data_IF_417245024711
#
_entry.id   IF_417245024711
#
_cell.length_a   1.000
_cell.length_b   1.000
_cell.length_c   1.000
_cell.angle_alpha   90.00
_cell.angle_beta   90.00
_cell.angle_gamma   90.00
#
_symmetry.space_group_name_H-M   'P 1'
#
loop_
_entity.id
_entity.type
_entity.pdbx_description
1 polymer ?
#
# COMPACT_ATOMS: atom_id res chain seq x y z
N UNK A 1 18.57 1.71 -16.52
CA UNK A 1 17.34 1.72 -17.27
C UNK A 1 16.16 1.60 -16.06
N UNK A 2 16.31 0.38 -15.29
CA UNK A 2 15.02 0.56 -14.22
C UNK A 2 14.86 2.15 -13.68
N UNK A 3 15.48 2.67 -13.14
CA UNK A 3 14.41 4.52 -12.66
C UNK A 3 14.24 4.95 -13.65
N UNK A 4 14.79 4.77 -14.95
CA UNK A 4 14.03 5.98 -15.75
C UNK A 4 12.25 5.06 -15.89
N UNK A 5 12.53 3.84 -16.46
CA UNK A 5 11.01 3.05 -16.21
C UNK A 5 10.10 3.05 -15.19
N UNK A 6 10.54 3.36 -14.32
CA UNK A 6 9.94 3.77 -13.02
C UNK A 6 9.44 5.22 -13.08
N UNK A 7 10.01 5.98 -13.27
CA UNK A 7 9.68 7.54 -13.50
C UNK A 7 8.41 7.77 -14.45
N UNK A 8 8.88 7.33 -15.73
CA UNK A 8 7.70 6.65 -17.10
C UNK A 8 6.39 6.08 -16.92
N UNK A 9 6.49 5.14 -15.78
CA UNK A 9 5.01 4.45 -15.21
C UNK A 9 4.47 5.50 -14.18
N UNK A 10 5.32 6.28 -13.19
CA UNK A 10 4.48 7.49 -12.56
C UNK A 10 3.77 8.19 -13.07
N UNK A 11 4.83 8.90 -14.05
CA UNK A 11 4.16 10.34 -14.97
C UNK A 11 2.98 9.42 -15.55
N UNK A 12 2.48 8.74 -16.01
CA UNK A 12 1.63 7.76 -16.45
C UNK A 12 0.29 7.72 -15.95
N UNK A 13 0.77 7.16 -14.60
CA UNK A 13 -0.22 6.99 -13.34
C UNK A 13 -0.58 8.20 -12.90
N UNK A 14 -0.26 9.23 -12.76
CA UNK A 14 -0.02 10.45 -12.28
C UNK A 14 -1.33 10.93 -13.21
N UNK A 15 -0.63 10.99 -14.71
CA UNK A 15 -1.84 11.47 -15.43
C UNK A 15 -3.30 10.95 -15.56
N UNK A 16 -3.16 9.67 -15.31
CA UNK A 16 -4.71 8.77 -15.47
C UNK A 16 -5.36 9.05 -13.91
N UNK A 17 -4.64 9.47 -12.52
CA UNK A 17 -5.45 10.06 -11.38
C UNK A 17 -5.21 11.33 -11.50
N UNK A 18 -5.30 12.31 -12.74
CA UNK A 18 -5.37 13.61 -12.96
C UNK A 18 -6.88 13.99 -13.53
N UNK A 19 -7.03 12.95 -14.02
CA UNK A 19 -8.52 12.64 -14.85
C UNK A 19 -9.35 12.04 -13.88
N UNK A 20 -9.53 11.57 -13.05
CA UNK A 20 -10.71 11.11 -12.34
C UNK A 20 -11.38 12.29 -11.55
N UNK A 21 -12.84 11.45 -11.81
CA UNK A 21 -14.18 12.73 -11.42
C UNK A 21 -14.63 11.42 -10.18
N UNK A 22 -15.46 12.34 -9.36
CA UNK A 22 -15.78 11.80 -7.86
C UNK A 22 -17.48 12.20 -8.52
N UNK A 23 -18.34 10.94 -8.31
CA UNK A 23 -19.66 11.51 -8.23
C UNK A 23 -20.69 11.90 -7.13
N UNK A 24 -21.61 11.87 -6.61
CA UNK A 24 -22.57 12.75 -5.68
C UNK A 24 -22.40 11.86 -4.62
N UNK A 25 -22.14 10.28 -4.31
CA UNK A 25 -22.37 9.31 -3.38
C UNK A 25 -20.40 9.15 -3.47
N UNK A 26 -19.52 9.89 -3.97
CA UNK A 26 -18.02 9.88 -3.31
C UNK A 26 -17.53 8.47 -4.12
N UNK A 27 -18.61 8.15 -5.55
CA UNK A 27 -17.59 6.85 -6.51
C UNK A 27 -16.95 7.66 -7.27
N UNK A 28 -15.61 7.09 -7.42
CA UNK A 28 -14.72 7.59 -8.55
C UNK A 28 -15.17 7.03 -9.84
N UNK A 29 -14.99 8.13 -10.87
CA UNK A 29 -15.05 6.94 -12.23
C UNK A 29 -14.29 8.21 -13.14
N UNK A 30 -14.31 7.82 -14.87
CA UNK A 30 -13.54 8.35 -15.79
C UNK A 30 -14.28 8.41 -16.78
N UNK A 31 -14.15 10.07 -17.78
CA UNK A 31 -15.05 9.62 -19.23
C UNK A 31 -14.09 9.22 -19.85
N UNK A 32 -14.43 8.12 -20.98
CA UNK A 32 -13.77 7.76 -22.20
C UNK A 32 -13.01 8.68 -22.90
N UNK A 33 -13.77 10.03 -23.20
CA UNK A 33 -13.26 10.97 -23.78
C UNK A 33 -11.73 11.21 -23.46
N UNK A 34 -11.67 11.99 -22.12
CA UNK A 34 -10.74 12.06 -21.30
C UNK A 34 -9.20 11.36 -21.40
N UNK A 35 -9.60 9.57 -20.85
CA UNK A 35 -9.34 8.65 -21.06
C UNK A 35 -8.29 8.26 -22.62
N UNK A 36 -9.00 8.44 -23.36
CA UNK A 36 -8.80 8.55 -24.63
C UNK A 36 -7.43 9.34 -25.34
N UNK A 37 -7.67 10.88 -24.56
CA UNK A 37 -6.31 11.15 -24.78
C UNK A 37 -5.06 11.02 -23.73
N UNK A 38 -5.06 10.58 -22.44
CA UNK A 38 -4.01 9.85 -22.15
C UNK A 38 -3.72 8.87 -22.79
N UNK A 39 -4.10 7.88 -22.88
CA UNK A 39 -3.82 6.48 -23.55
C UNK A 39 -3.40 7.37 -25.42
N UNK A 40 -3.25 8.20 -25.72
CA UNK A 40 -2.80 9.07 -26.84
C UNK A 40 -3.47 8.39 -28.19
N UNK A 41 -4.55 8.24 -28.44
CA UNK A 41 -5.73 7.64 -29.16
C UNK A 41 -6.55 9.71 -29.45
N UNK A 42 -6.32 9.64 -31.12
CA UNK A 42 -6.51 10.41 -31.79
C UNK A 42 -7.63 10.39 -32.71
N UNK A 43 -7.79 8.86 -33.20
CA UNK A 43 -9.37 8.98 -33.75
C UNK A 43 -10.73 8.23 -32.78
N UNK A 44 -11.70 8.69 -32.40
CA UNK A 44 -12.94 8.18 -31.38
C UNK A 44 -12.84 6.83 -31.83
N UNK A 45 -13.42 6.82 -32.91
CA UNK A 45 -13.60 5.37 -33.52
C UNK A 45 -12.49 4.44 -33.61
N UNK A 46 -11.31 4.52 -33.45
CA UNK A 46 -9.66 3.86 -32.98
C UNK A 46 -10.03 3.38 -31.58
N UNK A 47 -10.67 4.42 -30.84
CA UNK A 47 -10.46 4.13 -29.58
C UNK A 47 -11.78 3.34 -28.97
N UNK A 48 -13.06 3.30 -29.56
CA UNK A 48 -14.03 2.77 -29.31
C UNK A 48 -14.05 1.58 -29.57
N UNK A 49 -13.45 1.04 -30.92
CA UNK A 49 -13.31 -0.67 -31.22
C UNK A 49 -11.97 -0.82 -29.72
N UNK A 50 -11.47 -0.43 -29.41
CA UNK A 50 -10.56 -1.06 -27.60
C UNK A 50 -11.67 -0.85 -26.71
N UNK A 51 -12.55 -0.10 -26.58
CA UNK A 51 -13.82 -0.03 -25.58
C UNK A 51 -14.42 -1.00 -25.63
N UNK A 52 -14.94 -1.56 -27.06
CA UNK A 52 -15.58 -2.70 -27.51
C UNK A 52 -14.76 -4.24 -27.17
N UNK A 53 -13.57 -4.22 -27.43
CA UNK A 53 -12.86 -5.44 -27.12
C UNK A 53 -12.90 -5.54 -25.06
N UNK A 54 -13.13 -4.62 -24.77
CA UNK A 54 -12.58 -4.33 -23.53
C UNK A 54 -14.16 -4.86 -22.60
N UNK A 55 -15.19 -4.44 -23.10
CA UNK A 55 -16.41 -4.50 -23.40
C UNK A 55 -17.05 -6.67 -22.70
N UNK A 56 -16.43 -6.67 -23.98
CA UNK A 56 -16.25 -8.12 -24.53
C UNK A 56 -15.61 -9.19 -23.41
N UNK A 57 -14.23 -8.34 -22.70
CA UNK A 57 -13.71 -8.64 -22.05
C UNK A 57 -14.52 -9.21 -20.57
N UNK A 58 -15.07 -7.83 -20.48
CA UNK A 58 -15.67 -7.49 -18.75
C UNK A 58 -16.82 -8.71 -18.85
N UNK A 59 -17.70 -8.97 -20.21
CA UNK A 59 -18.89 -9.90 -20.23
C UNK A 59 -17.91 -11.67 -20.19
N UNK A 60 -17.11 -11.38 -20.77
CA UNK A 60 -15.96 -12.95 -20.47
C UNK A 60 -15.90 -13.33 -19.55
N UNK A 61 -15.73 -12.51 -18.58
CA UNK A 61 -15.20 -12.48 -17.57
C UNK A 61 -16.33 -12.29 -16.20
N UNK A 62 -17.77 -12.41 -17.05
CA UNK A 62 -18.77 -12.57 -15.89
C UNK A 62 -18.97 -11.52 -15.10
N UNK A 63 -18.78 -10.40 -15.58
CA UNK A 63 -18.89 -8.89 -14.64
C UNK A 63 -20.04 -8.30 -15.90
N UNK A 64 -20.88 -7.94 -15.01
CA UNK A 64 -22.41 -6.79 -15.73
C UNK A 64 -21.14 -5.35 -16.42
N UNK A 65 -21.44 -5.24 -17.74
CA UNK A 65 -20.66 -3.72 -18.16
C UNK A 65 -21.43 -3.12 -17.89
N UNK A 66 -22.60 -2.69 -18.08
CA UNK A 66 -23.14 -1.67 -17.48
C UNK A 66 -23.07 -0.89 -15.86
N UNK A 67 -22.21 -2.14 -14.98
CA UNK A 67 -21.62 -1.51 -14.08
C UNK A 67 -20.54 -0.98 -14.14
N UNK A 68 -20.02 -1.21 -15.32
CA UNK A 68 -18.29 -0.51 -15.22
C UNK A 68 -18.00 0.29 -16.50
N UNK A 69 -19.33 0.21 -17.82
CA UNK A 69 -19.02 1.27 -18.82
C UNK A 69 -20.54 1.82 -18.57
N UNK A 70 -20.74 2.85 -18.22
CA UNK A 70 -22.27 3.86 -17.98
C UNK A 70 -22.19 4.62 -19.24
N UNK A 71 -23.58 4.62 -19.94
CA UNK A 71 -23.33 5.78 -21.08
C UNK A 71 -23.30 7.02 -20.56
N UNK A 72 -22.36 8.29 -20.87
CA UNK A 72 -22.70 9.79 -20.63
C UNK A 72 -22.19 10.52 -21.98
N UNK A 73 -23.44 10.25 -22.78
CA UNK A 73 -23.38 11.13 -24.01
C UNK A 73 -23.82 12.79 -23.61
N UNK A 74 -22.68 13.79 -24.67
CA UNK A 74 -23.40 15.37 -24.06
C UNK A 74 -23.79 15.46 -25.72
N UNK A 75 -25.00 16.44 -25.43
CA UNK A 75 -25.18 17.61 -26.63
C UNK A 75 -23.87 18.61 -26.80
N UNK A 76 -23.09 18.14 -27.89
CA UNK A 76 -22.02 19.62 -28.36
C UNK A 76 -23.04 20.47 -29.62
N UNK A 77 -22.11 21.78 -29.08
CA UNK A 77 -22.69 22.48 -30.49
C UNK A 77 -21.99 22.18 -31.52
N UNK A 78 -22.19 22.77 -33.02
CA UNK A 78 -21.25 22.09 -34.12
C UNK A 78 -21.64 23.60 -34.65
N UNK A 79 -20.85 23.75 -35.61
CA UNK A 79 -20.50 25.27 -36.14
C UNK A 79 -21.58 25.76 -36.96
N UNK A 80 -22.62 25.18 -37.45
CA UNK A 80 -23.86 25.17 -37.69
C UNK A 80 -24.54 25.71 -36.90
N UNK A 81 -24.64 26.00 -35.65
CA UNK A 81 -25.85 26.43 -34.41
C UNK A 81 -26.51 25.27 -34.46
N UNK A 82 -26.35 24.16 -34.77
CA UNK A 82 -27.14 22.96 -34.34
C UNK A 82 -26.42 21.60 -33.05
N UNK A 83 -27.01 21.07 -32.79
CA UNK A 83 -26.77 20.32 -31.42
C UNK A 83 -26.22 18.87 -32.09
N UNK A 84 -25.24 18.13 -31.61
CA UNK A 84 -25.16 16.58 -32.21
C UNK A 84 -24.52 16.17 -30.58
N UNK A 85 -25.08 14.75 -31.12
CA UNK A 85 -24.80 14.08 -29.68
C UNK A 85 -23.28 13.17 -29.92
N UNK A 86 -22.83 13.77 -28.84
CA UNK A 86 -21.27 13.00 -28.46
C UNK A 86 -20.95 11.97 -27.83
N UNK A 87 -21.14 10.82 -28.42
CA UNK A 87 -20.61 9.83 -27.41
C UNK A 87 -19.89 9.88 -26.22
N UNK A 88 -19.95 9.19 -25.31
CA UNK A 88 -18.77 9.28 -24.25
C UNK A 88 -19.49 7.89 -23.51
N UNK A 89 -18.58 7.79 -22.48
CA UNK A 89 -19.03 6.27 -21.13
C UNK A 89 -18.18 7.16 -20.31
N UNK A 90 -19.01 6.75 -18.95
CA UNK A 90 -18.73 6.82 -17.10
C UNK A 90 -17.82 5.60 -17.30
N UNK A 91 -16.64 5.50 -16.75
CA UNK A 91 -15.90 4.09 -16.91
C UNK A 91 -15.35 3.98 -14.84
N UNK A 92 -15.84 2.78 -14.51
CA UNK A 92 -15.08 2.72 -13.43
C UNK A 92 -13.37 2.67 -13.55
N UNK A 93 -12.73 2.61 -12.50
CA UNK A 93 -11.06 2.21 -12.63
C UNK A 93 -10.78 0.58 -13.21
N UNK A 94 -11.86 -0.68 -13.18
CA UNK A 94 -11.75 -1.53 -13.80
C UNK A 94 -11.99 -1.83 -15.85
N UNK A 95 -12.77 -1.16 -15.61
CA UNK A 95 -13.12 -0.54 -17.44
C UNK A 95 -11.97 -0.18 -17.57
N UNK A 96 -11.21 0.72 -17.28
CA UNK A 96 -9.86 1.81 -17.96
C UNK A 96 -8.96 0.37 -17.63
N UNK A 97 -9.12 0.03 -16.68
CA UNK A 97 -7.68 -0.95 -16.33
C UNK A 97 -7.92 -2.23 -18.07
N UNK A 98 -8.98 -2.26 -18.44
CA UNK A 98 -9.62 -3.64 -19.31
C UNK A 98 -9.21 -2.49 -20.49
N UNK A 99 -9.79 -1.62 -21.00
CA UNK A 99 -9.21 -0.44 -22.22
C UNK A 99 -7.83 -0.72 -22.28
N UNK A 100 -7.11 -0.47 -21.43
CA UNK A 100 -5.57 -0.57 -21.19
C UNK A 100 -4.66 -1.88 -21.97
N UNK A 101 -5.79 -2.85 -21.02
CA UNK A 101 -4.86 -4.01 -21.21
C UNK A 101 -5.53 -4.54 -22.97
N UNK A 102 -6.38 -4.35 -23.40
CA UNK A 102 -6.85 -4.58 -24.98
C UNK A 102 -6.89 -3.61 -25.78
N UNK A 103 -5.64 -2.36 -25.24
CA UNK A 103 -4.91 -1.29 -26.19
C UNK A 103 -3.62 -1.94 -26.73
N UNK A 104 -3.61 -1.04 -27.88
CA UNK A 104 -2.12 -1.04 -28.70
C UNK A 104 -0.49 -1.10 -27.59
N UNK A 105 -0.20 -2.15 -27.81
CA UNK A 105 1.37 -2.45 -26.98
C UNK A 105 1.88 -1.25 -28.13
N UNK A 106 1.77 -1.36 -29.19
CA UNK A 106 2.98 -0.64 -29.94
C UNK A 106 3.14 1.10 -29.65
N UNK A 107 1.86 1.31 -28.78
CA UNK A 107 2.02 2.85 -28.05
C UNK A 107 2.89 2.80 -27.28
N UNK A 108 4.14 3.52 -26.77
CA UNK A 108 4.58 3.36 -25.12
C UNK A 108 3.79 4.01 -23.95
N UNK A 109 2.70 4.66 -24.21
CA UNK A 109 1.78 4.85 -23.11
C UNK A 109 1.27 3.58 -22.43
N UNK A 110 0.55 2.63 -23.45
CA UNK A 110 -0.30 1.49 -23.40
C UNK A 110 0.65 0.66 -22.78
N UNK A 111 1.70 0.48 -23.68
CA UNK A 111 2.52 -1.02 -22.72
C UNK A 111 2.94 -0.37 -21.66
N UNK A 112 3.59 1.03 -21.13
CA UNK A 112 3.84 1.36 -20.07
C UNK A 112 2.55 1.24 -18.98
N UNK A 113 0.99 1.15 -19.18
CA UNK A 113 0.39 1.52 -18.56
C UNK A 113 -0.31 -0.48 -18.31
N UNK A 114 0.04 -1.20 -18.97
CA UNK A 114 0.02 -2.71 -19.27
C UNK A 114 1.22 -3.38 -18.07
N UNK A 115 2.51 -2.81 -18.32
CA UNK A 115 3.56 -3.19 -17.88
C UNK A 115 3.32 -2.66 -15.74
N UNK A 116 2.54 -1.57 -15.60
CA UNK A 116 1.82 -0.95 -14.46
C UNK A 116 0.88 -1.65 -13.80
N UNK A 117 -0.50 -2.20 -14.48
CA UNK A 117 -1.11 -3.50 -14.06
C UNK A 117 -0.42 -4.34 -13.77
N UNK A 118 0.59 -4.95 -14.55
CA UNK A 118 1.20 -6.23 -14.16
C UNK A 118 2.04 -6.16 -12.88
N UNK A 119 2.58 -5.69 -12.68
CA UNK A 119 3.38 -5.10 -11.57
C UNK A 119 2.45 -4.85 -10.48
N UNK A 120 1.40 -3.71 -10.27
CA UNK A 120 0.40 -3.83 -9.43
C UNK A 120 -0.49 -5.06 -9.00
N UNK A 121 -0.88 -5.91 -9.88
CA UNK A 121 -1.37 -7.22 -9.73
C UNK A 121 -0.31 -8.27 -8.93
N UNK A 122 0.83 -8.60 -9.14
CA UNK A 122 2.02 -9.23 -8.95
C UNK A 122 2.20 -8.45 -7.65
N UNK A 123 2.12 -7.47 -6.63
CA UNK A 123 2.50 -6.76 -5.76
C UNK A 123 1.02 -7.41 -4.38
N UNK A 124 0.04 -7.26 -4.93
CA UNK A 124 -1.46 -7.74 -4.96
C UNK A 124 -1.50 -9.23 -4.78
N UNK A 125 -1.37 -9.99 -5.38
CA UNK A 125 -0.78 -11.38 -5.08
C UNK A 125 -0.09 -11.86 -4.16
N UNK A 126 1.37 -11.04 -4.13
CA UNK A 126 2.21 -10.98 -2.89
C UNK A 126 1.65 -10.54 -1.77
N UNK A 127 0.66 -9.26 -1.64
CA UNK A 127 0.11 -9.23 -0.27
C UNK A 127 -0.88 -10.29 0.22
N UNK A 128 -2.07 -10.83 -0.61
CA UNK A 128 -3.04 -11.40 -0.50
C UNK A 128 -2.39 -13.42 -0.41
N UNK A 129 -1.58 -13.50 -0.07
CA UNK A 129 -0.74 -14.50 0.33
C UNK A 129 -1.63 -15.15 1.59
N UNK A 130 -2.19 -15.20 1.89
CA UNK A 130 -3.01 -15.84 2.98
C UNK A 130 -1.97 -15.83 4.23
N UNK A 131 -2.18 -14.62 5.13
CA UNK A 131 -1.16 -14.72 6.41
C UNK A 131 -0.95 -15.55 7.17
N UNK A 132 -1.87 -16.96 7.25
CA UNK A 132 -1.55 -17.88 7.43
C UNK A 132 0.03 -18.87 6.95
N UNK A 133 -0.16 -18.66 5.85
CA UNK A 133 0.91 -19.17 5.03
C UNK A 133 1.88 -18.89 5.50
N UNK A 134 2.27 -17.67 5.45
CA UNK A 134 3.36 -16.30 5.89
C UNK A 134 4.21 -17.54 7.19
N UNK A 135 5.14 -17.53 6.86
CA UNK A 135 6.39 -17.77 7.99
C UNK A 135 6.48 -16.82 9.19
N UNK A 136 6.96 -17.53 10.27
CA UNK A 136 7.28 -16.13 11.44
C UNK A 136 7.54 -14.89 10.63
N UNK A 137 8.89 -14.96 10.21
CA UNK A 137 9.94 -14.01 10.03
C UNK A 137 8.86 -13.10 8.73
N UNK A 138 8.07 -13.97 7.82
CA UNK A 138 7.46 -13.16 6.62
C UNK A 138 6.51 -12.08 6.99
N UNK A 139 5.77 -12.92 8.26
CA UNK A 139 4.47 -11.89 9.55
C UNK A 139 5.30 -10.79 10.25
N UNK A 140 6.43 -11.37 10.09
CA UNK A 140 7.28 -9.95 11.36
C UNK A 140 7.95 -8.78 10.50
N UNK A 141 7.79 -9.17 9.42
CA UNK A 141 8.72 -8.04 8.47
C UNK A 141 6.97 -7.24 7.84
N UNK A 142 6.07 -7.94 7.73
CA UNK A 142 4.35 -7.46 7.05
C UNK A 142 4.01 -6.40 8.29
N UNK A 143 3.95 -6.68 9.35
CA UNK A 143 3.64 -6.17 10.57
C UNK A 143 4.39 -4.82 11.07
N UNK A 144 5.72 -5.18 11.10
CA UNK A 144 6.77 -4.29 11.08
C UNK A 144 6.43 -3.18 10.22
N UNK A 145 6.28 -3.29 8.97
CA UNK A 145 5.78 -2.15 8.30
C UNK A 145 4.91 -1.41 8.39
N UNK A 146 4.28 -2.33 8.39
CA UNK A 146 2.66 -1.92 9.00
C UNK A 146 2.94 -0.79 9.97
N UNK A 147 3.49 -1.44 11.35
CA UNK A 147 3.42 -0.31 12.67
C UNK A 147 4.08 0.45 12.23
N UNK A 148 5.19 0.85 11.50
CA UNK A 148 6.07 2.14 11.60
C UNK A 148 5.22 2.92 10.45
N UNK A 149 4.91 2.74 9.93
CA UNK A 149 3.88 3.35 9.06
C UNK A 149 3.00 4.04 10.16
N UNK A 150 1.92 2.69 11.02
CA UNK A 150 0.86 3.39 11.90
C UNK A 150 1.92 4.77 12.65
N UNK A 151 2.41 4.58 13.28
CA UNK A 151 3.86 5.11 14.32
C UNK A 151 3.85 6.48 13.71
N UNK A 152 4.28 6.87 12.38
CA UNK A 152 4.02 7.55 11.56
C UNK A 152 3.35 8.78 11.84
N UNK A 153 1.83 7.78 10.86
CA UNK A 153 0.58 8.57 11.07
C UNK A 153 -0.03 8.87 12.53
N UNK A 154 0.32 8.12 13.57
CA UNK A 154 0.40 8.59 15.23
C UNK A 154 1.23 9.62 15.18
N UNK A 155 2.22 10.07 15.01
CA UNK A 155 3.15 10.86 15.29
C UNK A 155 2.36 12.36 14.69
N UNK A 156 2.04 12.19 13.96
CA UNK A 156 1.64 13.39 13.27
C UNK A 156 -0.15 13.72 13.71
N UNK A 157 -0.92 12.93 14.36
CA UNK A 157 -2.07 13.48 15.07
C UNK A 157 -1.13 13.80 16.18
N UNK A 158 -0.21 12.91 17.05
CA UNK A 158 0.10 14.01 18.63
C UNK A 158 0.48 14.58 18.37
N UNK A 159 1.35 15.33 17.61
CA UNK A 159 1.78 16.28 16.91
C UNK A 159 0.79 17.65 16.97
N UNK A 160 -0.67 17.28 16.16
CA UNK A 160 -1.64 18.22 16.59
C UNK A 160 -1.98 17.99 17.90
N UNK A 161 -1.93 17.40 18.30
CA UNK A 161 -2.80 17.34 19.70
C UNK A 161 -1.67 18.21 20.71
N UNK A 162 -0.89 18.71 20.34
CA UNK A 162 0.28 19.49 21.30
C UNK A 162 1.42 18.80 21.87
N UNK A 163 1.30 17.54 21.25
CA UNK A 163 2.84 16.78 21.82
C UNK A 163 4.20 17.21 21.16
N UNK A 164 4.93 17.95 22.10
CA UNK A 164 6.11 18.14 21.94
C UNK A 164 7.05 17.46 22.15
N UNK A 165 7.43 16.24 23.14
CA UNK A 165 7.99 15.67 23.76
C UNK A 165 7.76 13.82 23.40
N UNK A 166 7.44 13.29 22.00
CA UNK A 166 7.46 12.24 21.62
C UNK A 166 8.06 11.07 22.47
N UNK A 167 9.32 11.35 22.80
CA UNK A 167 9.56 9.93 23.60
C UNK A 167 9.48 9.87 25.09
N UNK A 168 8.44 10.66 25.58
CA UNK A 168 7.69 10.72 26.93
C UNK A 168 6.06 10.47 26.32
N UNK A 169 5.74 10.97 25.17
CA UNK A 169 4.31 10.09 24.81
C UNK A 169 4.66 8.40 24.09
N UNK A 170 5.44 8.47 23.78
CA UNK A 170 5.82 6.81 23.34
C UNK A 170 6.18 5.95 24.11
N UNK A 171 6.71 6.47 24.96
CA UNK A 171 7.46 5.19 27.08
C UNK A 171 5.77 4.81 27.27
N UNK A 172 4.59 6.51 26.94
CA UNK A 172 3.77 6.26 28.28
C UNK A 172 3.33 5.15 27.40
N UNK A 173 2.90 4.81 25.94
CA UNK A 173 1.68 3.60 25.37
C UNK A 173 2.54 2.41 25.58
N UNK A 174 4.35 2.18 26.19
CA UNK A 174 4.92 1.32 26.42
C UNK A 174 4.12 0.54 27.45
N UNK A 175 4.48 1.74 28.75
CA UNK A 175 4.31 1.36 30.15
C UNK A 175 2.85 0.87 30.29
N UNK A 176 1.95 1.19 29.29
CA UNK A 176 0.51 0.58 29.22
C UNK A 176 0.61 -0.40 29.14
N UNK A 177 0.76 -0.78 27.83
CA UNK A 177 0.85 -2.58 27.44
C UNK A 177 1.92 -3.23 28.09
N UNK A 178 3.58 -2.77 28.43
CA UNK A 178 4.16 -4.07 28.79
C UNK A 178 4.23 -3.43 30.58
N UNK A 179 3.34 -3.53 31.22
CA UNK A 179 3.23 -3.53 32.84
C UNK A 179 4.06 -2.21 33.30
N UNK A 180 4.30 -1.08 32.68
CA UNK A 180 5.38 -0.36 33.21
C UNK A 180 6.70 0.15 32.66
N UNK A 181 7.20 -0.87 31.61
CA UNK A 181 8.29 -1.11 31.10
C UNK A 181 8.20 0.24 29.90
N UNK A 182 9.39 1.26 29.88
CA UNK A 182 9.60 1.90 28.97
C UNK A 182 10.65 0.99 27.42
N UNK A 183 10.78 2.21 26.63
CA UNK A 183 11.46 1.38 25.75
C UNK A 183 12.75 1.08 25.89
N UNK A 184 13.69 1.59 26.91
CA UNK A 184 14.66 1.48 27.32
C UNK A 184 14.57 -0.05 27.92
N UNK A 185 13.65 -0.45 28.98
CA UNK A 185 13.43 -1.42 29.74
C UNK A 185 13.02 -2.53 28.59
N UNK A 186 12.12 -2.35 27.62
CA UNK A 186 12.20 -3.06 26.80
C UNK A 186 13.17 -3.78 25.83
N UNK A 187 14.44 -2.73 25.44
CA UNK A 187 15.67 -3.00 24.49
C UNK A 187 16.72 -3.69 25.58
N UNK A 188 16.67 -3.73 27.16
CA UNK A 188 17.40 -4.33 27.82
C UNK A 188 16.79 -5.59 28.24
N UNK A 189 15.26 -5.73 28.21
CA UNK A 189 14.67 -7.71 28.12
C UNK A 189 15.18 -8.15 26.96
N UNK A 190 14.73 -7.66 26.01
CA UNK A 190 15.65 -8.31 24.66
C UNK A 190 16.95 -8.13 24.44
N UNK A 191 17.72 -8.23 25.25
CA UNK A 191 19.08 -7.51 25.03
C UNK A 191 19.80 -6.64 23.90
N UNK A 192 19.43 -5.42 23.52
CA UNK A 192 19.26 -5.23 22.49
C UNK A 192 20.58 -4.31 22.70
N UNK A 193 21.48 -3.90 21.72
CA UNK A 193 22.47 -3.27 21.48
C UNK A 193 22.33 -1.82 21.67
N UNK A 194 22.90 -0.89 22.02
CA UNK A 194 22.62 0.38 21.74
C UNK A 194 22.08 0.85 19.98
N UNK A 195 21.28 1.61 19.57
CA UNK A 195 20.49 2.11 18.29
C UNK A 195 20.05 0.73 17.54
N UNK A 196 19.71 -0.52 18.04
CA UNK A 196 19.35 -1.65 17.81
C UNK A 196 17.23 -1.02 18.02
N UNK A 197 16.77 -1.25 16.69
CA UNK A 197 15.03 -0.76 16.38
C UNK A 197 14.29 -2.18 17.62
N UNK A 198 13.67 -1.61 18.54
CA UNK A 198 12.74 -2.71 18.93
C UNK A 198 11.82 -3.27 18.48
N UNK A 199 11.38 -2.67 17.16
CA UNK A 199 10.48 -3.06 16.36
C UNK A 199 11.14 -4.37 15.54
N UNK A 200 12.67 -4.02 15.04
CA UNK A 200 13.13 -5.44 13.90
C UNK A 200 13.40 -6.42 14.93
N UNK A 201 13.05 -6.52 16.54
CA UNK A 201 13.52 -7.41 17.24
C UNK A 201 12.09 -8.16 18.04
N UNK A 202 10.92 -7.69 17.28
CA UNK A 202 9.59 -8.17 18.31
C UNK A 202 9.36 -9.46 17.49
N UNK A 203 8.49 -10.28 18.30
CA UNK A 203 7.27 -11.62 16.60
C UNK A 203 6.19 -10.58 16.55
N UNK A 204 5.58 -11.68 15.61
CA UNK A 204 4.42 -11.21 14.91
C UNK A 204 3.21 -10.80 15.78
N UNK A 205 3.11 -11.70 16.84
CA UNK A 205 1.96 -11.02 17.65
C UNK A 205 2.58 -9.91 18.65
N UNK A 206 4.10 -9.90 19.07
CA UNK A 206 3.90 -8.16 19.79
C UNK A 206 3.70 -7.13 19.10
N UNK A 207 4.20 -7.33 17.80
CA UNK A 207 4.14 -6.34 16.82
C UNK A 207 2.72 -5.77 16.59
N UNK A 208 1.79 -6.86 16.21
CA UNK A 208 0.32 -6.87 16.47
C UNK A 208 -0.35 -6.45 17.42
N UNK A 209 -0.15 -6.28 18.73
CA UNK A 209 -0.08 -5.61 19.71
C UNK A 209 0.03 -4.18 19.96
N UNK A 210 0.98 -3.73 19.93
CA UNK A 210 1.69 -2.72 19.23
C UNK A 210 1.08 -2.08 18.12
N UNK A 211 0.92 -2.20 17.07
CA UNK A 211 0.03 -1.95 16.03
C UNK A 211 -1.61 -1.40 16.66
N UNK A 212 -2.41 -2.07 17.34
CA UNK A 212 -3.56 -2.05 17.61
C UNK A 212 -3.89 -1.02 18.74
N UNK A 213 -2.69 -0.73 19.62
CA UNK A 213 -2.35 0.16 20.76
C UNK A 213 -2.22 1.77 19.53
N UNK A 214 -1.32 2.00 19.03
CA UNK A 214 -1.24 2.33 17.85
C UNK A 214 -2.41 3.16 17.32
N UNK A 215 -2.95 2.62 16.73
CA UNK A 215 -4.09 2.84 15.89
C UNK A 215 -5.47 3.73 16.95
N UNK A 216 -5.63 2.37 17.76
CA UNK A 216 -6.52 3.08 18.63
C UNK A 216 -6.40 3.88 19.59
N UNK A 217 -4.67 4.43 19.72
CA UNK A 217 -4.75 5.58 20.59
C UNK A 217 -4.97 7.00 19.25
N UNK A 218 -4.79 6.71 17.93
CA UNK A 218 -4.78 7.61 16.82
C UNK A 218 -6.05 8.25 16.81
N UNK A 219 -7.23 6.94 16.82
CA UNK A 219 -8.56 7.34 16.67
C UNK A 219 -9.21 7.96 17.96
N UNK A 220 -8.48 7.70 19.24
CA UNK A 220 -9.39 8.22 20.54
C UNK A 220 -8.84 9.67 20.30
N UNK A 221 -7.40 9.92 19.99
CA UNK A 221 -6.67 11.20 20.14
C UNK A 221 -8.02 12.11 19.51
N UNK A 222 -7.89 11.41 18.07
CA UNK A 222 -8.72 12.37 17.00
C UNK A 222 -10.40 12.42 17.21
N UNK A 223 -10.73 11.36 17.62
CA UNK A 223 -12.48 11.24 18.50
C UNK A 223 -12.85 12.24 19.59
N UNK A 224 -11.80 12.57 20.39
CA UNK A 224 -12.04 13.10 21.70
C UNK A 224 -11.04 14.11 21.86
N UNK A 225 -10.81 15.07 20.16
CA UNK A 225 -10.26 15.96 19.56
C UNK A 225 -8.88 16.95 20.69
N UNK A 226 -8.43 15.70 21.03
CA UNK A 226 -7.31 16.18 22.24
C UNK A 226 -6.19 17.03 21.94
N UNK A 227 -6.22 18.04 22.72
CA UNK A 227 -4.90 19.31 22.09
C UNK A 227 -4.22 19.58 23.51
N UNK A 228 -3.62 18.67 24.31
CA UNK A 228 -2.63 19.19 25.03
C UNK A 228 -1.66 17.82 25.06
N UNK A 229 -0.23 17.94 25.72
CA UNK A 229 0.67 16.82 25.32
C UNK A 229 -0.12 15.94 26.73
N UNK A 230 -0.19 16.55 27.84
CA UNK A 230 -0.83 15.88 29.11
C UNK A 230 -1.56 14.73 28.65
N UNK A 231 -3.08 14.95 28.36
CA UNK A 231 -3.82 14.22 27.63
C UNK A 231 -3.54 13.33 26.91
N UNK A 232 -3.03 13.45 25.72
CA UNK A 232 -2.34 12.79 24.71
C UNK A 232 -1.39 11.64 25.05
N UNK A 233 -0.60 12.13 26.22
CA UNK A 233 0.65 10.88 26.47
C UNK A 233 -0.29 9.87 27.78
N UNK A 234 -1.63 10.80 29.01
CA UNK A 234 -2.72 9.81 29.26
C UNK A 234 -2.95 9.18 28.60
N UNK A 235 -3.86 9.16 27.74
CA UNK A 235 -4.50 8.29 27.02
C UNK A 235 -3.70 7.44 25.93
N UNK A 236 -2.28 7.77 25.52
CA UNK A 236 -2.01 6.76 25.09
C UNK A 236 -1.75 5.33 26.33
N UNK A 237 -1.27 5.97 27.27
CA UNK A 237 -0.98 4.70 28.57
C UNK A 237 -2.22 4.12 28.59
N UNK A 238 -3.46 4.52 28.98
CA UNK A 238 -4.91 3.77 29.17
C UNK A 238 -5.30 3.11 27.71
N UNK A 239 -4.96 3.49 26.82
CA UNK A 239 -5.22 2.36 25.82
C UNK A 239 -3.84 1.28 25.59
N UNK A 240 -2.94 1.84 25.61
CA UNK A 240 -1.96 0.17 26.17
C UNK A 240 -2.22 -0.61 27.48
N UNK A 241 -2.83 0.07 28.44
CA UNK A 241 -2.98 -1.01 29.61
C UNK A 241 -4.68 -1.31 29.30
N UNK A 242 -5.49 -0.60 28.66
CA UNK A 242 -6.68 -1.58 28.18
C UNK A 242 -6.39 -2.46 27.22
N UNK A 243 -5.49 -2.54 26.56
CA UNK A 243 -5.27 -4.05 25.52
C UNK A 243 -4.45 -4.93 26.10
N UNK A 244 -3.42 -4.51 27.31
CA UNK A 244 -3.21 -5.62 27.96
C UNK A 244 -4.16 -6.02 28.98
N UNK A 245 -5.03 -5.68 29.65
CA UNK A 245 -6.43 -6.25 30.51
C UNK A 245 -7.25 -7.20 29.60
N UNK A 246 -7.88 -6.87 28.00
CA UNK A 246 -7.87 -7.37 27.25
C UNK A 246 -7.25 -8.93 26.76
N UNK A 247 -6.09 -8.56 26.46
CA UNK A 247 -5.02 -10.09 26.47
C UNK A 247 -5.04 -11.14 27.71
N UNK A 248 -4.99 -10.79 29.04
CA UNK A 248 -5.39 -10.93 30.17
C UNK A 248 -6.49 -11.76 30.64
N UNK A 249 -7.67 -11.16 30.64
CA UNK A 249 -9.31 -11.61 30.11
C UNK A 249 -9.34 -12.77 29.21
N UNK A 250 -8.59 -12.65 28.36
CA UNK A 250 -8.71 -13.81 27.01
C UNK A 250 -7.39 -15.11 27.54
N UNK A 251 -6.96 -15.45 28.45
CA UNK A 251 -5.92 -15.78 28.98
C UNK A 251 -4.58 -15.74 27.50
N UNK A 252 -4.28 -15.23 27.31
CA UNK A 252 -3.12 -14.87 26.32
C UNK A 252 -2.46 -14.64 26.96
N UNK A 253 -1.07 -14.96 26.18
CA UNK A 253 0.32 -14.39 26.65
C UNK A 253 0.50 -13.05 26.58
N UNK A 254 1.19 -12.69 27.88
CA UNK A 254 1.43 -11.12 27.94
C UNK A 254 2.29 -10.34 27.34
N UNK A 255 2.68 -9.14 26.24
CA UNK A 255 3.40 -8.54 25.74
C UNK A 255 4.93 -9.11 25.94
N UNK A 256 5.25 -8.86 27.37
CA UNK A 256 6.34 -8.91 28.15
C UNK A 256 7.07 -10.25 27.76
N UNK A 257 6.00 -11.26 28.16
CA UNK A 257 6.51 -13.27 27.95
C UNK A 257 6.64 -13.36 26.89
N UNK A 258 6.26 -12.41 25.37
CA UNK A 258 6.24 -13.28 24.12
C UNK A 258 8.01 -13.27 23.56
N UNK A 259 8.47 -14.59 23.55
CA UNK A 259 9.93 -14.75 22.82
C UNK A 259 10.25 -13.72 22.09
N UNK A 260 11.52 -13.42 22.44
CA UNK A 260 12.50 -12.58 21.38
C UNK A 260 12.80 -13.56 20.18
N UNK A 261 12.46 -13.31 19.12
CA UNK A 261 13.58 -13.49 17.82
C UNK A 261 14.98 -13.78 17.99
N UNK A 262 15.40 -14.89 17.67
CA UNK A 262 16.68 -15.42 17.69
C UNK A 262 17.60 -13.78 16.26
N UNK A 263 16.96 -13.51 15.47
CA UNK A 263 17.49 -12.68 14.53
C UNK A 263 16.38 -11.55 14.67
N UNK A 264 17.16 -10.30 14.56
CA UNK A 264 16.38 -8.91 13.77
C UNK A 264 16.34 -9.02 12.63
N UNK A 265 15.27 -8.66 12.22
CA UNK A 265 14.58 -8.30 10.91
C UNK A 265 15.48 -7.26 10.18
N UNK A 266 16.36 -6.59 10.58
CA UNK A 266 17.75 -5.83 9.76
C UNK A 266 18.54 -7.04 9.63
N UNK A 267 19.33 -7.93 10.42
CA UNK A 267 19.76 -9.26 10.13
C UNK A 267 19.28 -9.75 8.96
N UNK A 268 18.16 -10.52 9.28
CA UNK A 268 17.19 -11.15 7.96
C UNK A 268 17.61 -10.49 7.06
N UNK A 269 17.30 -8.68 6.60
CA UNK A 269 17.15 -8.40 5.28
C UNK A 269 18.51 -8.34 4.93
N UNK A 270 19.67 -7.99 5.32
CA UNK A 270 20.98 -8.12 4.86
C UNK A 270 21.82 -9.43 4.54
N UNK A 271 21.33 -10.49 5.16
CA UNK A 271 21.62 -11.90 4.68
C UNK A 271 21.04 -12.30 3.50
N UNK A 272 19.47 -11.66 3.14
CA UNK A 272 18.89 -11.94 2.03
C UNK A 272 19.13 -11.06 0.40
N UNK A 273 19.87 -9.66 1.17
CA UNK A 273 20.02 -9.25 0.30
C UNK A 273 22.01 -9.63 -0.33
N UNK A 274 22.47 -10.02 0.35
CA UNK A 274 23.59 -11.14 0.47
C UNK A 274 23.80 -12.45 -0.56
N UNK A 275 22.79 -12.94 -0.19
CA UNK A 275 22.02 -14.17 -1.10
C UNK A 275 21.88 -13.53 -2.60
N UNK A 276 20.61 -12.92 -2.42
CA UNK A 276 20.32 -12.39 -3.79
C UNK A 276 21.43 -11.82 -4.89
N UNK A 277 22.36 -10.86 -4.11
CA UNK A 277 23.51 -10.66 -4.63
C UNK A 277 24.81 -12.12 -5.16
N UNK A 278 24.58 -12.82 -4.68
CA UNK A 278 25.71 -13.92 -4.62
C UNK A 278 24.98 -14.73 -6.35
N UNK A 279 23.60 -14.94 -6.17
CA UNK A 279 22.81 -15.58 -6.98
C UNK A 279 23.12 -14.75 -8.35
N UNK A 280 22.71 -13.37 -8.35
CA UNK A 280 22.89 -12.53 -9.43
C UNK A 280 24.13 -12.78 -10.10
N UNK A 281 25.36 -12.87 -9.10
CA UNK A 281 26.63 -13.02 -9.64
C UNK A 281 26.69 -14.44 -10.36
N UNK A 282 26.44 -15.30 -9.98
CA UNK A 282 26.43 -16.95 -10.28
C UNK A 282 25.46 -17.08 -11.64
N UNK A 283 24.47 -16.65 -11.75
CA UNK A 283 23.65 -16.77 -13.39
C UNK A 283 24.62 -15.95 -14.47
N UNK A 284 25.35 -14.60 -13.60
CA UNK A 284 25.86 -13.77 -14.79
C UNK A 284 27.21 -14.44 -14.87
N UNK A 285 27.70 -15.32 -14.48
CA UNK A 285 29.05 -16.07 -14.76
C UNK A 285 28.57 -17.64 -15.61
N UNK A 286 27.57 -17.92 -15.34
CA UNK A 286 26.81 -18.62 -16.19
C UNK A 286 26.56 -18.78 -17.38
N UNK A 287 26.00 -17.67 -17.70
CA UNK A 287 25.50 -16.94 -19.20
C UNK A 287 26.87 -16.11 -19.84
N UNK A 288 27.91 -15.68 -19.10
CA UNK A 288 29.03 -15.80 -19.80
C UNK A 288 30.37 -16.95 -20.04
N UNK A 289 29.70 -17.88 -19.60
CA UNK A 289 30.55 -19.14 -19.49
C UNK A 289 29.80 -19.79 -20.69
N UNK A 290 28.13 -20.28 -21.40
CA UNK A 290 27.24 -20.22 -22.30
C UNK A 290 27.74 -19.53 -23.40
N UNK A 291 28.20 -18.80 -23.18
CA UNK A 291 28.11 -17.79 -24.52
C UNK A 291 29.73 -17.82 -24.83
N UNK A 292 30.44 -18.13 -24.18
CA UNK A 292 31.98 -18.60 -24.73
C UNK A 292 32.26 -19.63 -25.13
N UNK A 293 31.74 -20.34 -24.54
CA UNK A 293 31.70 -22.34 -24.86
C UNK A 293 31.04 -22.49 -26.44
N UNK A 294 30.88 -21.74 -26.95
CA UNK A 294 29.76 -22.09 -28.30
C UNK A 294 30.57 -21.59 -29.38
N UNK A 295 32.03 -21.67 -29.81
CA UNK A 295 32.74 -21.41 -30.98
C UNK A 295 33.63 -22.42 -30.88
#
# INVERSE_FOLDING_TARGET
MEMILLKDINDTNQSFENIKHIDENGIEFWYARELMLVLQYTKWQNFEKTIDKAKIACKNSNFNILDHFTDANKMVLIGSGAYRKQVDYKLTRYACYLIAQNGDSRKKVIALAQTYFAVQTRKQEINEKDYSMLTEDEKRFYQRNLTKKRNFSLNQTAKKAGVKNFDKFHNSGYKGLYNGETANDLAKRKGLRYREDILDNMGSDELIANLFRISQTEQKLKKDNIQTEKEATKTHYIIGRNIREVIAKNGGTMPEDLPTPKKSLKQLEKENKKTLKKKIMNDTKSQIKNNLGGI
#
